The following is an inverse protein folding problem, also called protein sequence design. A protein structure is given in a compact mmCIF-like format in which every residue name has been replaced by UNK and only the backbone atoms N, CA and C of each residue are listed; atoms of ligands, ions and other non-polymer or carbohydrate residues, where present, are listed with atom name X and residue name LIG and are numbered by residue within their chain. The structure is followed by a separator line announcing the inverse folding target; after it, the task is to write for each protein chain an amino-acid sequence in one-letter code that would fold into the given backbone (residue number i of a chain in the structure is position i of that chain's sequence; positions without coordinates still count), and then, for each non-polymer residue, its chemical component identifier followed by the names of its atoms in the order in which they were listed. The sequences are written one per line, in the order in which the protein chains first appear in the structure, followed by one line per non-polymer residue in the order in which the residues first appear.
data_IF_467158485375
#
_entry.id   IF_467158485375
#
_cell.length_a   1.000
_cell.length_b   1.000
_cell.length_c   1.000
_cell.angle_alpha   90.00
_cell.angle_beta   90.00
_cell.angle_gamma   90.00
#
_symmetry.space_group_name_H-M   'P 1'
#
loop_
_entity.id
_entity.type
_entity.pdbx_description
1 polymer ?
#
# COMPACT_ATOMS: atom_id res chain seq x y z
N UNK A 1 9.13 -9.48 -14.23
CA UNK A 1 7.97 -8.84 -13.54
C UNK A 1 8.37 -8.60 -11.67
N UNK A 2 8.26 -7.69 -11.11
CA UNK A 2 9.02 -7.28 -9.89
C UNK A 2 7.60 -7.55 -9.07
N UNK A 3 7.52 -7.97 -7.71
CA UNK A 3 6.51 -8.12 -7.13
C UNK A 3 7.09 -7.34 -5.64
N UNK A 4 6.03 -6.45 -5.31
CA UNK A 4 6.45 -5.68 -3.89
C UNK A 4 5.37 -5.92 -2.51
N UNK A 5 5.68 -6.04 -1.45
CA UNK A 5 4.50 -6.58 -0.98
C UNK A 5 4.61 -6.19 0.31
N UNK A 6 4.17 -4.94 0.74
CA UNK A 6 3.93 -4.36 2.72
C UNK A 6 2.85 -4.60 3.35
N UNK A 7 3.12 -5.08 4.29
CA UNK A 7 2.06 -5.32 5.66
C UNK A 7 2.10 -4.11 6.26
N UNK A 8 1.11 -4.04 7.10
CA UNK A 8 0.95 -2.67 8.10
C UNK A 8 0.30 -3.14 9.08
N UNK A 9 0.57 -2.84 10.10
CA UNK A 9 -0.31 -2.86 11.38
C UNK A 9 -0.44 -1.35 11.75
N UNK A 10 -1.60 -1.03 12.01
CA UNK A 10 -1.99 -0.01 12.46
C UNK A 10 -2.47 0.38 14.18
N UNK A 11 -1.94 1.72 14.70
CA UNK A 11 -2.08 1.95 16.07
C UNK A 11 -3.62 1.81 16.05
N UNK A 12 -4.83 2.00 15.61
CA UNK A 12 -6.08 2.18 16.19
C UNK A 12 -7.03 1.45 14.62
N UNK A 13 -6.63 0.07 14.89
CA UNK A 13 -7.12 -0.98 13.73
C UNK A 13 -9.14 -0.98 13.95
N UNK A 14 -9.51 0.57 14.02
CA UNK A 14 -11.07 0.61 13.89
C UNK A 14 -11.43 0.17 12.31
N UNK A 15 -12.39 -0.32 12.20
CA UNK A 15 -13.40 -0.43 10.73
C UNK A 15 -12.84 0.99 9.60
N UNK A 16 -12.97 1.79 10.52
CA UNK A 16 -13.27 3.20 10.02
C UNK A 16 -11.46 3.65 9.29
N UNK A 17 -10.50 3.32 10.54
CA UNK A 17 -9.09 3.71 10.50
C UNK A 17 -8.64 2.31 9.16
N UNK A 18 -9.17 1.13 8.96
CA UNK A 18 -9.33 0.53 8.03
C UNK A 18 -9.41 1.08 6.56
N UNK A 19 -10.25 1.63 6.78
CA UNK A 19 -11.57 1.70 5.51
C UNK A 19 -10.38 2.91 4.97
N UNK A 20 -10.29 3.78 5.69
CA UNK A 20 -9.37 5.10 5.29
C UNK A 20 -7.97 4.24 4.26
N UNK A 21 -7.37 3.94 5.97
CA UNK A 21 -5.78 3.12 5.07
C UNK A 21 -5.93 2.74 3.53
N UNK A 22 -6.90 1.57 3.51
CA UNK A 22 -6.76 0.69 2.23
C UNK A 22 -7.61 1.82 1.09
N UNK A 23 -8.63 3.20 1.44
CA UNK A 23 -8.91 4.13 0.28
C UNK A 23 -7.52 4.71 -0.19
N UNK A 24 -6.74 5.17 0.43
CA UNK A 24 -5.60 6.37 0.60
C UNK A 24 -4.67 4.99 -0.57
N UNK A 25 -4.45 3.77 -0.12
CA UNK A 25 -3.31 2.80 -0.71
C UNK A 25 -4.19 3.04 -2.11
N UNK A 26 -5.26 2.82 -2.17
CA UNK A 26 -6.06 2.63 -4.20
C UNK A 26 -6.32 3.29 -4.67
N UNK A 27 -5.60 5.03 -3.76
CA UNK A 27 -5.48 6.16 -4.40
C UNK A 27 -4.44 6.49 -5.36
N UNK A 28 -3.36 5.56 -5.55
CA UNK A 28 -2.46 5.23 -6.20
C UNK A 28 -2.79 4.79 -7.72
N UNK A 29 -3.61 3.77 -7.95
CA UNK A 29 -4.18 3.25 -8.82
C UNK A 29 -4.26 4.69 -9.98
N UNK A 30 -3.93 4.63 -11.34
CA UNK A 30 -3.54 5.88 -12.35
C UNK A 30 -3.01 7.08 -11.71
N UNK A 31 -2.38 7.20 -10.43
CA UNK A 31 -1.78 8.30 -10.09
C UNK A 31 -0.26 8.48 -10.41
N UNK A 32 0.48 7.21 -10.05
CA UNK A 32 1.78 6.40 -9.75
C UNK A 32 2.02 5.64 -11.35
N UNK A 33 2.62 6.00 -12.05
CA UNK A 33 2.92 5.49 -13.55
C UNK A 33 3.39 4.24 -13.68
N UNK A 34 4.42 4.20 -13.05
CA UNK A 34 5.55 2.91 -13.15
C UNK A 34 4.17 1.42 -12.27
N UNK A 35 3.63 2.03 -11.63
CA UNK A 35 2.40 0.40 -11.03
C UNK A 35 2.33 -0.05 -12.53
N UNK A 36 2.25 -1.05 -12.34
CA UNK A 36 1.54 -2.37 -13.31
C UNK A 36 0.60 -2.90 -12.90
N UNK A 37 0.40 -2.89 -11.48
CA UNK A 37 -0.87 -3.78 -10.93
C UNK A 37 -0.73 -3.41 -9.11
N UNK A 38 -1.92 -3.29 -8.48
CA UNK A 38 -2.23 -2.92 -7.19
C UNK A 38 -3.35 -3.15 -6.78
N UNK A 39 -2.76 -4.19 -5.72
CA UNK A 39 -4.12 -4.95 -4.91
C UNK A 39 -4.00 -4.42 -3.39
N UNK A 40 -4.51 -4.27 -2.65
CA UNK A 40 -5.26 -3.75 -1.45
C UNK A 40 -5.78 -4.91 -0.43
N UNK A 41 -5.56 -6.02 0.25
CA UNK A 41 -5.88 -6.45 1.03
C UNK A 41 -6.15 -6.20 2.92
N UNK A 42 -7.55 -6.34 3.24
CA UNK A 42 -8.17 -6.17 4.80
C UNK A 42 -8.27 -7.15 5.56
N UNK A 43 -7.25 -7.24 6.70
CA UNK A 43 -7.44 -8.77 7.51
C UNK A 43 -8.77 -8.89 7.89
N UNK A 44 -9.05 -10.53 7.72
CA UNK A 44 -10.83 -10.19 8.29
C UNK A 44 -10.54 -11.53 9.73
N UNK A 45 -9.24 -12.07 9.26
CA UNK A 45 -8.88 -13.10 10.35
C UNK A 45 -8.71 -12.43 12.59
N UNK A 46 -8.71 -11.78 12.45
CA UNK A 46 -7.65 -10.47 13.26
C UNK A 46 -7.34 -11.52 14.46
N UNK A 47 -6.46 -12.07 13.98
CA UNK A 47 -5.36 -12.61 14.76
C UNK A 47 -4.36 -12.20 15.37
N UNK A 48 -3.47 -12.49 16.57
CA UNK A 48 -2.07 -12.11 17.01
C UNK A 48 -1.49 -11.68 15.71
N UNK A 49 -1.21 -12.32 14.68
CA UNK A 49 -0.60 -12.72 13.79
C UNK A 49 -0.53 -11.82 12.98
N UNK A 50 -1.65 -11.61 12.29
CA UNK A 50 -2.58 -10.78 11.21
C UNK A 50 -1.76 -9.31 11.48
N UNK A 51 -1.55 -8.81 9.71
CA UNK A 51 -1.55 -7.35 9.54
C UNK A 51 -2.83 -6.92 9.56
N UNK A 52 -3.29 -5.27 9.59
CA UNK A 52 -4.27 -4.90 9.19
C UNK A 52 -4.32 -4.72 7.93
N UNK A 53 -4.04 -4.20 7.02
CA UNK A 53 -3.87 -4.07 5.60
C UNK A 53 -2.53 -4.83 4.90
N UNK A 54 -2.97 -4.78 3.87
CA UNK A 54 -1.68 -5.58 3.19
C UNK A 54 -1.78 -4.66 1.74
N UNK A 55 -0.61 -4.04 1.18
CA UNK A 55 -0.28 -3.64 0.00
C UNK A 55 0.30 -4.87 -1.20
N UNK A 56 -0.07 -5.17 -1.74
CA UNK A 56 0.83 -5.49 -3.23
C UNK A 56 0.55 -5.13 -4.29
N UNK A 57 1.89 -5.24 -4.94
CA UNK A 57 2.31 -3.82 -6.34
C UNK A 57 3.26 -4.96 -7.15
N UNK A 58 2.51 -4.27 -8.67
CA UNK A 58 3.70 -5.15 -9.63
C UNK A 58 4.65 -4.16 -10.10
N UNK A 59 5.52 -4.30 -10.65
CA UNK A 59 6.41 -3.08 -11.47
C UNK A 59 7.07 -3.90 -12.66
N UNK A 60 7.57 -4.01 -13.89
CA UNK A 60 8.32 -3.96 -14.54
C UNK A 60 9.75 -4.37 -14.26
N UNK A 61 10.30 -3.60 -13.20
CA UNK A 61 11.59 -3.81 -13.19
C UNK A 61 11.84 -3.07 -11.59
N UNK A 62 12.94 -3.61 -10.62
CA UNK A 62 13.41 -3.00 -9.55
C UNK A 62 14.29 -1.42 -10.14
N UNK A 63 14.11 -1.15 -11.04
CA UNK A 63 14.59 0.27 -11.20
C UNK A 63 13.15 0.79 -11.29
N UNK A 64 12.03 0.67 -11.66
CA UNK A 64 10.67 0.82 -11.56
C UNK A 64 10.24 0.74 -9.80
N UNK A 65 10.63 -0.08 -9.18
CA UNK A 65 10.33 -0.08 -7.67
C UNK A 65 11.07 1.26 -7.04
N UNK A 66 12.27 1.14 -7.54
CA UNK A 66 13.22 2.53 -6.60
C UNK A 66 12.39 3.98 -7.53
N UNK A 67 12.18 4.28 -8.37
CA UNK A 67 11.58 4.89 -8.72
C UNK A 67 10.24 5.53 -8.10
N UNK A 68 9.30 4.82 -7.75
CA UNK A 68 7.88 4.72 -7.41
C UNK A 68 8.62 4.61 -5.89
N UNK A 69 9.42 4.38 -4.80
CA UNK A 69 9.63 4.61 -3.97
C UNK A 69 10.26 6.22 -3.85
N UNK A 70 10.44 6.92 -4.39
CA UNK A 70 10.74 8.32 -4.82
C UNK A 70 9.82 9.41 -5.29
N UNK A 71 8.38 8.64 -5.58
CA UNK A 71 7.67 9.18 -6.35
C UNK A 71 6.84 10.67 -5.81
N UNK A 72 6.63 11.85 -6.22
CA UNK A 72 6.24 12.70 -5.17
C UNK A 72 4.59 12.09 -4.39
N UNK A 73 3.64 11.48 -5.22
CA UNK A 73 2.27 11.13 -4.93
C UNK A 73 2.42 10.02 -3.95
N UNK A 74 2.98 8.77 -4.05
CA UNK A 74 3.87 7.81 -2.87
C UNK A 74 4.67 8.58 -1.80
N UNK A 75 5.29 9.27 -1.84
CA UNK A 75 6.46 9.63 -0.87
C UNK A 75 5.62 10.93 -0.51
N UNK A 76 4.99 12.03 -1.22
CA UNK A 76 4.36 13.16 -0.45
C UNK A 76 2.76 12.93 0.26
N UNK A 77 2.10 11.62 -0.43
CA UNK A 77 0.87 11.75 0.30
C UNK A 77 0.78 10.53 0.83
N UNK A 78 0.81 9.21 0.00
CA UNK A 78 0.99 7.75 0.74
C UNK A 78 1.49 7.50 2.08
N UNK A 79 2.70 7.62 1.78
CA UNK A 79 3.71 6.84 2.75
C UNK A 79 3.69 7.83 3.66
N UNK A 80 3.37 9.04 4.09
CA UNK A 80 3.20 9.90 5.22
C UNK A 80 2.17 9.20 5.98
N UNK A 81 1.05 9.32 5.00
CA UNK A 81 -0.65 8.96 5.92
C UNK A 81 -0.42 7.77 6.63
N UNK A 82 0.29 6.63 6.44
CA UNK A 82 0.55 5.38 6.48
C UNK A 82 1.53 5.06 7.13
N UNK A 83 2.22 6.17 8.07
CA UNK A 83 3.17 6.07 9.01
C UNK A 83 2.63 5.79 10.52
#
# INVERSE_FOLDING_TARGET
MLTHIVLFKLKEPTPENIAAAREKLESMAGKVSMLRQLEVGVDVVRSERSCDVALYTKFDSLADLQAYQVDPYHGGEVAPYMR
#
